data_IF_071947777094
#
_entry.id   IF_071947777094
#
_cell.length_a   1.000
_cell.length_b   1.000
_cell.length_c   1.000
_cell.angle_alpha   90.00
_cell.angle_beta   90.00
_cell.angle_gamma   90.00
#
_symmetry.space_group_name_H-M   'P 1'
#
loop_
_entity.id
_entity.type
_entity.pdbx_description
1 polymer ?
#
# COMPACT_ATOMS: atom_id res chain seq x y z
N UNK A 1 -13.05 -18.84 24.09
CA UNK A 1 -12.33 -19.78 23.73
C UNK A 1 -12.45 -21.04 24.81
N UNK A 2 -12.41 -20.58 26.45
CA UNK A 2 -12.35 -21.43 27.49
C UNK A 2 -14.41 -21.89 27.72
N UNK A 3 -14.88 -20.51 27.48
CA UNK A 3 -16.68 -20.90 27.40
C UNK A 3 -16.85 -21.99 26.87
N UNK A 4 -16.06 -22.69 25.75
CA UNK A 4 -16.62 -23.69 24.98
C UNK A 4 -15.77 -25.36 26.27
N UNK A 5 -15.57 -25.29 27.22
CA UNK A 5 -14.76 -26.13 27.77
C UNK A 5 -15.96 -27.14 28.89
N UNK A 6 -16.35 -27.79 28.71
CA UNK A 6 -17.54 -28.56 29.38
C UNK A 6 -18.51 -28.30 28.34
N UNK A 7 -19.23 -29.85 28.11
CA UNK A 7 -20.60 -30.16 27.97
C UNK A 7 -21.51 -30.25 28.55
N UNK A 8 -22.64 -29.21 29.14
CA UNK A 8 -23.34 -28.93 30.07
C UNK A 8 -24.53 -30.37 30.53
N UNK A 9 -24.99 -31.59 29.71
CA UNK A 9 -25.38 -32.61 29.67
C UNK A 9 -25.03 -33.78 29.90
N UNK A 10 -23.04 -33.90 29.79
CA UNK A 10 -22.46 -34.62 29.42
C UNK A 10 -21.01 -35.30 30.48
N UNK A 11 -20.07 -33.85 31.08
CA UNK A 11 -19.07 -33.99 31.35
C UNK A 11 -19.53 -33.13 32.92
N UNK A 12 -19.05 -33.65 34.24
CA UNK A 12 -19.01 -33.23 35.33
C UNK A 12 -17.96 -32.08 35.36
N UNK A 13 -17.28 -31.97 34.78
CA UNK A 13 -16.50 -30.82 34.68
C UNK A 13 -15.67 -30.37 33.31
N UNK A 14 -15.46 -28.93 32.87
CA UNK A 14 -14.63 -28.95 32.03
C UNK A 14 -13.68 -28.11 32.49
N UNK A 15 -12.35 -29.06 31.63
CA UNK A 15 -11.18 -28.54 31.68
C UNK A 15 -10.36 -27.85 30.74
N UNK A 16 -9.85 -27.19 30.97
CA UNK A 16 -9.21 -25.40 29.52
C UNK A 16 -7.82 -25.04 30.23
N UNK A 17 -6.65 -25.69 29.27
CA UNK A 17 -5.67 -25.23 29.18
C UNK A 17 -4.91 -23.99 27.91
N UNK A 18 -4.59 -23.53 28.68
CA UNK A 18 -3.77 -21.90 28.22
C UNK A 18 -2.29 -22.29 28.03
N UNK A 19 -1.68 -22.35 27.09
CA UNK A 19 -0.23 -22.43 26.92
C UNK A 19 -0.04 -20.46 26.27
N UNK A 20 1.12 -20.35 27.22
CA UNK A 20 1.46 -18.67 27.49
C UNK A 20 2.26 -18.33 27.55
N UNK A 21 3.40 -17.20 27.11
CA UNK A 21 4.55 -17.04 28.13
C UNK A 21 4.03 -16.73 29.06
N UNK A 22 5.21 -16.74 30.08
CA UNK A 22 5.24 -16.57 31.49
C UNK A 22 4.99 -14.77 32.04
N UNK A 23 4.97 -13.28 30.84
CA UNK A 23 4.90 -12.40 30.93
C UNK A 23 3.55 -12.22 30.97
N UNK A 24 2.63 -12.90 30.15
CA UNK A 24 1.07 -12.96 29.88
C UNK A 24 0.24 -13.68 31.11
N UNK A 25 0.88 -14.35 31.71
CA UNK A 25 0.23 -15.33 32.76
C UNK A 25 -0.06 -14.69 33.71
N UNK A 26 -0.04 -13.54 34.20
CA UNK A 26 -0.80 -12.94 35.18
C UNK A 26 -1.74 -12.30 34.94
N UNK A 27 -2.10 -11.54 33.66
CA UNK A 27 -3.12 -11.53 32.51
C UNK A 27 -4.35 -12.34 32.34
N UNK A 28 -3.76 -13.34 31.96
CA UNK A 28 -4.80 -14.57 31.55
C UNK A 28 -5.57 -14.89 33.44
N UNK A 29 -4.66 -15.09 34.14
CA UNK A 29 -5.14 -15.15 35.42
C UNK A 29 -6.19 -14.28 35.65
N UNK A 30 -6.05 -12.91 35.60
CA UNK A 30 -6.62 -11.95 36.01
C UNK A 30 -8.34 -12.15 35.41
N UNK A 31 -7.75 -12.53 33.76
CA UNK A 31 -8.96 -12.37 33.25
C UNK A 31 -10.10 -13.46 33.58
N UNK A 32 -9.79 -14.33 34.17
CA UNK A 32 -10.79 -15.86 34.42
C UNK A 32 -10.65 -15.78 35.82
N UNK A 33 -10.22 -15.18 36.88
CA UNK A 33 -10.24 -15.26 38.12
C UNK A 33 -10.82 -14.32 39.05
N UNK A 34 -10.66 -12.88 37.69
CA UNK A 34 -11.19 -11.37 38.41
C UNK A 34 -12.40 -10.85 37.20
N UNK A 35 -13.02 -10.13 37.67
CA UNK A 35 -13.80 -9.77 36.48
C UNK A 35 -13.03 -8.51 36.26
N UNK A 36 -12.33 -8.13 35.16
CA UNK A 36 -11.68 -7.35 34.37
C UNK A 36 -12.66 -6.33 34.87
N UNK A 37 -12.73 -5.15 34.76
CA UNK A 37 -13.71 -3.53 34.43
C UNK A 37 -13.48 -3.40 32.92
N UNK A 38 -14.80 -3.86 32.36
CA UNK A 38 -15.27 -2.87 31.08
C UNK A 38 -15.02 -1.44 30.96
N UNK A 39 -13.81 -1.04 30.21
CA UNK A 39 -13.19 0.41 30.20
C UNK A 39 -13.90 0.91 28.70
N UNK A 40 -14.47 2.30 29.09
CA UNK A 40 -14.56 2.98 27.70
C UNK A 40 -13.33 3.16 26.36
N UNK A 41 -13.33 2.94 25.48
CA UNK A 41 -12.52 3.11 24.25
C UNK A 41 -12.71 4.14 23.45
N UNK A 42 -14.09 4.78 23.55
CA UNK A 42 -14.80 5.93 23.24
C UNK A 42 -13.88 7.23 22.60
N UNK A 43 -13.08 7.34 23.73
CA UNK A 43 -12.04 8.66 23.60
C UNK A 43 -11.09 8.68 21.97
N UNK A 44 -10.96 7.68 21.60
CA UNK A 44 -10.37 7.23 20.57
C UNK A 44 -10.86 7.83 19.25
N UNK A 45 -12.34 7.44 19.53
CA UNK A 45 -13.01 7.95 18.01
C UNK A 45 -13.94 8.67 18.88
N UNK A 46 -14.24 9.85 19.24
CA UNK A 46 -14.76 10.74 19.70
C UNK A 46 -14.88 12.14 18.43
N UNK A 47 -13.24 12.34 18.33
CA UNK A 47 -13.47 13.14 17.10
C UNK A 47 -14.64 12.84 15.85
N UNK A 48 -14.60 11.46 15.72
CA UNK A 48 -15.30 11.11 13.87
C UNK A 48 -16.60 11.01 14.37
N UNK A 49 -16.69 10.55 15.43
CA UNK A 49 -18.30 10.42 15.89
C UNK A 49 -18.80 11.70 16.04
N UNK A 50 -18.30 12.42 16.71
CA UNK A 50 -18.84 13.83 16.33
C UNK A 50 -18.98 15.03 15.77
N UNK A 51 -18.03 14.46 14.48
CA UNK A 51 -17.86 14.66 12.80
C UNK A 51 -19.60 14.09 12.77
N UNK A 52 -19.80 13.08 12.36
CA UNK A 52 -20.95 12.29 12.40
C UNK A 52 -22.63 12.99 12.55
N UNK A 53 -22.41 13.23 13.99
CA UNK A 53 -23.44 13.99 14.36
C UNK A 53 -23.74 15.53 14.44
N UNK A 54 -22.61 16.20 14.04
CA UNK A 54 -22.91 17.18 13.54
C UNK A 54 -23.28 17.52 12.10
N UNK A 55 -23.36 16.42 11.64
CA UNK A 55 -23.15 16.41 9.64
C UNK A 55 -24.63 15.48 9.58
N UNK A 56 -25.12 15.08 10.67
CA UNK A 56 -26.57 14.64 10.71
C UNK A 56 -27.84 15.35 10.91
N UNK A 57 -26.97 16.72 12.29
CA UNK A 57 -27.58 17.91 12.44
C UNK A 57 -28.22 17.70 13.65
N UNK A 58 -27.74 16.21 14.35
CA UNK A 58 -28.45 16.20 15.69
C UNK A 58 -27.53 17.18 16.73
N UNK A 59 -26.43 16.96 16.59
CA UNK A 59 -25.38 18.33 17.53
C UNK A 59 -25.08 19.43 16.83
N UNK A 60 -25.70 20.94 17.22
CA UNK A 60 -25.04 22.06 16.91
C UNK A 60 -24.52 22.54 17.55
N UNK A 61 -24.55 23.02 18.60
CA UNK A 61 -23.44 23.37 19.64
C UNK A 61 -22.74 22.43 20.68
N UNK A 62 -21.70 23.00 21.57
CA UNK A 62 -21.03 22.52 22.47
C UNK A 62 -21.65 21.74 23.63
N UNK A 63 -23.08 22.25 23.76
CA UNK A 63 -24.01 21.80 25.01
C UNK A 63 -25.09 20.71 24.20
N UNK A 64 -25.19 20.85 23.45
CA UNK A 64 -26.02 19.65 22.68
C UNK A 64 -25.01 18.76 22.51
N UNK A 65 -23.79 18.61 22.16
CA UNK A 65 -22.72 17.80 22.51
C UNK A 65 -21.99 17.09 23.60
N UNK A 66 -22.37 17.76 24.65
CA UNK A 66 -22.37 17.42 26.15
C UNK A 66 -23.36 16.30 26.49
N UNK A 67 -24.64 16.53 25.74
CA UNK A 67 -25.73 16.32 26.42
C UNK A 67 -25.36 14.74 25.68
N UNK A 68 -25.43 14.77 24.01
CA UNK A 68 -25.04 13.11 23.40
C UNK A 68 -23.80 12.89 24.19
N UNK A 69 -22.79 13.16 24.26
CA UNK A 69 -21.79 12.44 25.28
C UNK A 69 -22.69 11.59 26.11
N UNK A 70 -23.36 12.31 26.34
CA UNK A 70 -23.90 11.86 28.15
C UNK A 70 -24.97 10.40 28.29
N UNK A 71 -25.32 10.23 26.91
CA UNK A 71 -25.92 8.84 26.21
C UNK A 71 -24.50 7.65 26.24
N UNK A 72 -23.30 8.31 26.12
CA UNK A 72 -22.78 7.26 25.77
C UNK A 72 -21.76 6.51 27.25
N UNK A 73 -21.23 4.95 27.04
CA UNK A 73 -20.88 4.18 28.11
C UNK A 73 -19.71 5.35 28.29
N UNK A 74 -18.96 5.62 27.60
CA UNK A 74 -17.91 6.61 28.29
C UNK A 74 -18.12 7.84 29.54
N UNK A 75 -19.16 8.43 29.11
CA UNK A 75 -19.47 9.57 29.80
C UNK A 75 -19.74 8.56 31.42
N UNK A 76 -20.30 7.50 31.53
CA UNK A 76 -20.70 6.79 32.77
C UNK A 76 -19.35 6.72 33.23
N UNK A 77 -18.60 6.45 32.74
CA UNK A 77 -16.80 6.24 33.07
C UNK A 77 -16.11 6.61 33.40
N UNK A 78 -16.65 8.74 33.29
CA UNK A 78 -15.78 9.87 33.06
C UNK A 78 -15.70 10.50 33.97
N UNK A 79 -14.69 10.10 35.01
CA UNK A 79 -14.20 11.41 35.89
C UNK A 79 -13.69 12.80 35.85
N UNK A 80 -13.97 13.39 34.25
CA UNK A 80 -13.85 14.39 34.07
C UNK A 80 -14.73 15.19 33.37
N UNK A 81 -14.11 16.69 33.70
CA UNK A 81 -15.09 17.75 32.74
C UNK A 81 -15.86 17.22 30.97
N UNK A 82 -16.80 17.26 30.95
CA UNK A 82 -17.20 16.61 29.22
C UNK A 82 -16.63 17.80 28.65
N UNK A 83 -17.36 19.09 29.02
CA UNK A 83 -17.14 19.66 28.15
C UNK A 83 -15.86 20.06 27.34
N UNK A 84 -14.45 20.10 28.24
CA UNK A 84 -13.15 20.45 27.74
C UNK A 84 -12.97 19.00 26.58
N UNK A 85 -13.79 17.77 26.78
CA UNK A 85 -13.21 17.21 25.95
C UNK A 85 -13.80 17.27 24.55
N UNK A 86 -15.11 17.67 24.46
CA UNK A 86 -15.79 18.08 23.86
C UNK A 86 -15.68 19.50 22.89
N UNK A 87 -14.75 20.52 23.82
CA UNK A 87 -13.92 21.65 22.88
C UNK A 87 -12.52 21.28 22.19
N UNK A 88 -11.94 19.92 22.75
CA UNK A 88 -10.60 19.50 22.23
C UNK A 88 -10.89 19.10 20.92
N UNK A 89 -12.12 17.92 20.43
CA UNK A 89 -12.84 17.15 19.58
C UNK A 89 -13.16 18.20 18.79
N UNK A 90 -13.82 19.41 18.87
CA UNK A 90 -13.97 20.25 18.10
C UNK A 90 -13.19 20.99 17.36
N UNK A 91 -12.06 21.42 18.52
CA UNK A 91 -10.37 22.03 18.19
C UNK A 91 -9.82 21.31 16.84
N UNK A 92 -9.95 19.78 16.67
CA UNK A 92 -9.52 18.87 16.13
C UNK A 92 -9.86 18.33 14.35
N UNK A 93 -12.09 18.85 14.71
CA UNK A 93 -11.77 18.74 13.74
C UNK A 93 -12.17 20.41 13.02
N UNK A 94 -12.16 21.02 13.47
CA UNK A 94 -12.10 22.61 12.61
C UNK A 94 -9.88 22.42 11.87
N UNK A 95 -9.26 22.16 12.98
CA UNK A 95 -7.94 21.82 12.07
C UNK A 95 -7.96 21.33 10.93
N UNK A 96 -8.82 20.39 11.00
CA UNK A 96 -8.62 19.02 9.72
C UNK A 96 -9.82 19.82 8.78
N UNK A 97 -10.49 20.83 9.31
CA UNK A 97 -11.25 21.54 8.08
C UNK A 97 -12.82 20.98 7.97
N UNK A 98 -13.23 19.91 8.79
CA UNK A 98 -14.62 19.09 9.07
C UNK A 98 -15.96 19.77 9.57
N UNK A 99 -15.49 20.56 10.29
CA UNK A 99 -16.57 21.45 10.83
C UNK A 99 -16.22 22.79 11.10
N UNK A 100 -17.03 23.89 10.99
CA UNK A 100 -16.53 25.52 11.46
C UNK A 100 -16.90 25.43 13.08
N UNK A 101 -16.22 25.74 13.52
CA UNK A 101 -16.38 25.79 15.08
C UNK A 101 -16.33 27.17 15.87
N UNK A 102 -17.41 27.90 16.12
CA UNK A 102 -17.38 29.11 16.79
C UNK A 102 -17.27 29.16 18.35
N UNK A 103 -15.62 29.59 18.94
CA UNK A 103 -15.55 29.42 20.43
C UNK A 103 -16.43 30.48 21.34
N UNK A 104 -16.96 31.33 20.72
CA UNK A 104 -17.16 32.35 21.27
C UNK A 104 -19.00 31.95 21.82
N UNK A 105 -19.58 31.28 20.69
CA UNK A 105 -21.03 30.71 20.50
C UNK A 105 -21.54 29.12 21.03
N UNK A 106 -19.90 28.63 20.63
CA UNK A 106 -19.98 27.30 20.90
C UNK A 106 -20.49 26.37 20.11
N UNK A 107 -21.14 26.85 18.67
CA UNK A 107 -21.41 26.42 17.63
C UNK A 107 -21.15 25.80 16.40
N UNK A 108 -21.20 24.86 16.23
CA UNK A 108 -21.00 23.91 14.55
C UNK A 108 -21.78 23.95 13.69
N UNK A 109 -20.94 23.88 12.53
CA UNK A 109 -21.20 23.72 11.08
C UNK A 109 -20.60 22.89 10.45
N UNK A 110 -21.21 21.90 9.75
CA UNK A 110 -21.22 21.16 9.19
C UNK A 110 -19.96 21.60 7.98
N UNK A 111 -19.29 21.35 7.34
CA UNK A 111 -18.54 21.07 5.83
C UNK A 111 -18.56 20.03 4.79
N UNK A 112 -18.65 20.30 3.55
CA UNK A 112 -18.50 19.41 2.40
C UNK A 112 -17.72 18.37 3.02
N UNK A 113 -16.04 18.69 3.39
CA UNK A 113 -15.12 17.57 3.73
C UNK A 113 -15.84 16.86 4.88
N UNK A 114 -16.38 17.42 5.86
CA UNK A 114 -17.04 16.55 7.65
C UNK A 114 -18.47 15.82 6.73
N UNK A 115 -19.05 16.18 5.63
CA UNK A 115 -19.98 15.38 5.22
C UNK A 115 -19.30 14.30 4.35
N UNK A 116 -17.96 14.49 3.47
CA UNK A 116 -17.66 13.23 3.05
C UNK A 116 -17.32 12.10 3.95
N UNK A 117 -16.60 13.02 4.92
CA UNK A 117 -15.99 12.12 6.25
C UNK A 117 -16.87 11.34 6.61
N UNK A 118 -17.94 11.65 7.29
CA UNK A 118 -18.97 10.82 7.65
C UNK A 118 -19.63 9.94 6.99
N UNK A 119 -20.15 10.37 5.49
CA UNK A 119 -20.68 9.37 4.64
C UNK A 119 -20.13 8.06 4.52
N UNK A 120 -18.78 7.91 4.49
CA UNK A 120 -17.66 6.94 3.62
C UNK A 120 -16.78 6.40 5.17
N UNK A 121 -17.41 7.00 6.24
CA UNK A 121 -16.51 6.49 7.29
C UNK A 121 -15.14 6.49 7.37
N UNK A 122 -14.82 7.54 7.15
CA UNK A 122 -12.91 8.01 6.94
C UNK A 122 -12.54 8.70 8.51
N UNK A 123 -11.63 8.50 8.44
CA UNK A 123 -11.14 9.28 10.34
C UNK A 123 -10.68 10.56 9.66
N UNK A 124 -10.88 12.18 10.64
CA UNK A 124 -10.80 13.00 10.54
C UNK A 124 -8.55 13.05 10.16
N UNK A 125 -7.65 12.33 10.35
CA UNK A 125 -6.70 12.23 10.42
C UNK A 125 -6.63 11.65 9.11
N UNK A 126 -7.45 10.87 8.17
CA UNK A 126 -6.71 10.56 7.09
C UNK A 126 -7.77 11.92 5.77
N UNK A 127 -8.96 12.38 6.19
CA UNK A 127 -9.01 13.70 5.77
C UNK A 127 -8.44 14.62 5.43
N UNK A 128 -7.17 14.75 6.58
CA UNK A 128 -6.40 15.85 7.01
C UNK A 128 -5.14 15.64 5.61
N UNK A 129 -5.19 14.05 6.11
CA UNK A 129 -3.92 13.57 4.60
C UNK A 129 -4.14 14.15 3.28
N UNK A 130 -5.49 14.12 3.23
CA UNK A 130 -6.18 14.17 1.67
C UNK A 130 -6.26 15.69 1.50
N UNK A 131 -6.84 16.03 2.73
CA UNK A 131 -6.43 17.95 2.45
C UNK A 131 -5.05 18.48 1.99
N UNK A 132 -3.95 18.10 2.43
CA UNK A 132 -2.65 18.38 2.13
C UNK A 132 -1.74 18.17 0.95
N UNK A 133 -2.46 16.82 0.59
CA UNK A 133 -1.96 16.30 -0.40
C UNK A 133 -2.36 16.13 -1.81
N UNK A 134 -3.71 16.68 -2.18
CA UNK A 134 -4.36 16.41 -3.03
C UNK A 134 -4.27 17.81 -3.53
N UNK A 135 -4.23 17.68 -5.07
CA UNK A 135 -4.06 18.55 -6.37
C UNK A 135 -4.55 18.46 -7.26
N UNK A 136 -5.08 19.70 -8.17
CA UNK A 136 -5.93 19.42 -9.33
C UNK A 136 -5.17 19.63 -10.22
N UNK A 137 -4.96 17.98 -10.97
CA UNK A 137 -4.02 17.60 -12.39
C UNK A 137 -3.04 16.68 -11.47
N UNK A 138 -3.40 15.66 -10.75
CA UNK A 138 -2.21 15.17 -10.40
C UNK A 138 -2.20 13.68 -10.97
N UNK A 139 -1.06 13.05 -11.17
CA UNK A 139 -1.51 11.55 -11.99
C UNK A 139 -1.85 10.80 -11.31
N UNK A 140 -2.33 9.89 -11.40
CA UNK A 140 -2.64 8.59 -11.10
C UNK A 140 -1.90 8.27 -9.93
N UNK A 141 -0.38 7.78 -10.57
CA UNK A 141 0.71 7.22 -8.66
C UNK A 141 0.53 8.03 -7.84
N UNK A 142 0.78 9.17 -8.19
CA UNK A 142 0.74 9.53 -6.71
C UNK A 142 -0.56 10.11 -6.15
N UNK A 143 -1.57 9.97 -7.08
CA UNK A 143 -3.20 9.93 -6.01
C UNK A 143 -3.08 8.61 -5.44
N UNK A 144 -2.65 7.40 -5.74
CA UNK A 144 -2.31 6.10 -5.56
C UNK A 144 -1.58 6.24 -4.42
N UNK A 145 -0.14 6.86 -3.82
CA UNK A 145 0.57 7.22 -3.20
C UNK A 145 0.12 7.95 -1.89
N UNK A 146 -0.82 9.21 -1.96
CA UNK A 146 -1.73 9.56 -1.16
C UNK A 146 -2.61 8.58 -0.51
N UNK A 147 -3.30 8.00 -1.56
CA UNK A 147 -4.21 6.77 -1.10
C UNK A 147 -3.84 5.67 -0.40
N UNK A 148 -2.68 5.61 -0.18
CA UNK A 148 -1.87 4.40 0.43
C UNK A 148 -1.01 4.59 1.40
N UNK A 149 -0.76 6.32 1.99
CA UNK A 149 -0.92 6.36 2.78
C UNK A 149 -1.26 6.94 4.20
N UNK A 150 -3.05 7.00 3.98
CA UNK A 150 -3.80 7.17 4.89
C UNK A 150 -3.90 6.22 6.44
N UNK A 151 -4.72 6.92 7.08
CA UNK A 151 -4.43 6.41 8.87
C UNK A 151 -5.02 4.69 8.60
N UNK A 152 -6.10 4.15 7.39
CA UNK A 152 -6.95 3.23 7.84
C UNK A 152 -5.93 1.80 7.55
N UNK A 153 -5.28 2.36 6.32
CA UNK A 153 -4.22 1.14 6.29
C UNK A 153 -3.22 0.96 7.54
N UNK A 154 -2.98 1.37 8.51
CA UNK A 154 -2.17 1.63 9.25
C UNK A 154 -2.08 0.09 9.80
N UNK A 155 -3.06 -0.67 9.87
CA UNK A 155 -3.79 -1.79 10.44
C UNK A 155 -3.45 -3.00 10.01
N UNK A 156 -2.45 -2.74 8.41
CA UNK A 156 -2.08 -3.75 7.65
C UNK A 156 -0.80 -3.88 7.61
N UNK A 157 -0.59 -4.94 8.57
CA UNK A 157 1.00 -4.93 8.63
C UNK A 157 1.48 -6.15 7.51
N UNK A 158 2.65 -5.70 7.02
CA UNK A 158 3.39 -6.55 6.36
C UNK A 158 4.31 -8.08 6.88
N UNK A 159 3.64 -9.03 7.12
CA UNK A 159 4.34 -10.16 7.46
C UNK A 159 5.59 -10.53 7.02
N UNK A 160 6.21 -11.47 7.84
CA UNK A 160 8.08 -11.54 7.73
C UNK A 160 7.84 -12.59 5.92
N UNK A 161 6.94 -13.82 6.22
CA UNK A 161 6.67 -14.66 5.01
C UNK A 161 6.61 -13.56 4.00
N UNK A 162 5.65 -12.11 3.66
CA UNK A 162 5.12 -11.46 2.68
C UNK A 162 6.01 -10.58 2.26
N UNK A 163 7.26 -10.38 2.23
CA UNK A 163 8.60 -9.45 2.48
C UNK A 163 9.26 -9.61 1.13
N UNK A 164 9.52 -11.30 1.48
CA UNK A 164 10.04 -11.69 -0.03
C UNK A 164 9.08 -11.71 -1.91
N UNK A 165 8.41 -11.85 -1.25
CA UNK A 165 7.17 -11.70 -2.75
C UNK A 165 7.14 -10.20 -3.07
N UNK A 166 6.90 -9.55 -2.04
CA UNK A 166 6.69 -7.77 -2.19
C UNK A 166 7.86 -7.27 -2.62
N UNK A 167 9.03 -7.51 -2.82
CA UNK A 167 10.44 -6.92 -3.17
C UNK A 167 10.08 -7.93 -4.25
N UNK A 168 10.00 -8.57 -4.75
CA UNK A 168 9.67 -9.13 -6.44
C UNK A 168 8.83 -8.10 -7.26
N UNK A 169 6.99 -7.90 -6.20
CA UNK A 169 6.38 -6.91 -6.88
C UNK A 169 7.11 -5.57 -7.29
N UNK A 170 7.42 -5.03 -5.85
CA UNK A 170 8.33 -3.81 -6.30
C UNK A 170 9.18 -3.65 -7.29
N UNK A 171 10.48 -4.81 -7.66
CA UNK A 171 11.61 -4.54 -8.47
C UNK A 171 10.91 -4.50 -10.06
N UNK A 172 9.34 -5.42 -9.74
CA UNK A 172 9.21 -5.57 -11.81
C UNK A 172 8.08 -4.32 -11.76
N UNK A 173 7.55 -3.77 -11.11
CA UNK A 173 7.05 -2.61 -11.00
C UNK A 173 7.95 -1.21 -11.53
N UNK A 174 9.19 -1.38 -10.57
CA UNK A 174 10.11 -0.36 -11.36
C UNK A 174 10.81 -0.57 -12.71
N UNK A 175 10.74 -1.81 -13.36
CA UNK A 175 11.08 -1.96 -14.93
C UNK A 175 9.93 -1.34 -15.59
N UNK A 176 8.88 -1.67 -15.03
CA UNK A 176 8.19 -1.75 -15.94
C UNK A 176 7.78 0.37 -16.25
N UNK A 177 7.89 0.77 -14.73
CA UNK A 177 8.22 2.49 -14.75
C UNK A 177 9.46 2.93 -15.75
N UNK A 178 10.59 2.02 -15.45
CA UNK A 178 11.89 2.76 -16.24
C UNK A 178 11.44 2.54 -17.75
N UNK A 179 10.67 1.47 -17.81
CA UNK A 179 10.90 1.15 -19.39
C UNK A 179 10.38 2.08 -20.17
N UNK A 180 8.56 2.88 -19.78
CA UNK A 180 7.75 3.96 -19.76
C UNK A 180 7.99 5.12 -19.92
N UNK A 181 9.30 5.39 -18.91
CA UNK A 181 10.18 6.64 -18.80
C UNK A 181 10.84 6.76 -19.98
N UNK A 182 11.48 5.79 -20.52
CA UNK A 182 12.51 6.09 -21.37
C UNK A 182 12.12 5.92 -22.61
N UNK A 183 10.91 5.29 -22.92
CA UNK A 183 9.93 5.65 -24.20
C UNK A 183 9.43 6.84 -24.15
N UNK A 184 9.31 7.51 -22.80
CA UNK A 184 8.59 9.02 -23.37
C UNK A 184 10.09 10.07 -23.39
N UNK A 185 10.93 9.64 -22.81
CA UNK A 185 12.01 10.78 -23.22
C UNK A 185 12.63 10.55 -24.56
N UNK A 186 12.89 8.94 -25.09
CA UNK A 186 13.00 9.08 -26.58
C UNK A 186 12.23 7.88 -27.21
N UNK A 187 11.36 8.61 -28.50
CA UNK A 187 10.19 7.34 -28.74
C UNK A 187 10.74 6.97 -29.93
N UNK A 188 12.28 7.28 -30.57
CA UNK A 188 12.67 6.48 -32.03
C UNK A 188 13.20 4.82 -31.74
N UNK A 189 13.95 5.02 -30.13
CA UNK A 189 14.67 3.64 -30.46
C UNK A 189 13.60 2.52 -29.16
N UNK A 190 11.97 2.56 -29.75
CA UNK A 190 11.17 1.74 -28.74
C UNK A 190 11.84 0.15 -28.94
N UNK A 191 12.49 -0.53 -30.13
CA UNK A 191 13.31 -1.75 -29.84
C UNK A 191 13.87 -1.46 -29.06
N UNK A 192 15.07 -0.88 -28.99
CA UNK A 192 16.15 -0.79 -28.07
C UNK A 192 15.91 -0.74 -26.15
N UNK A 193 14.97 0.23 -26.28
CA UNK A 193 14.18 0.09 -25.06
C UNK A 193 13.66 -1.00 -24.39
N UNK A 194 12.74 -1.45 -25.19
CA UNK A 194 11.81 -2.83 -24.79
C UNK A 194 12.99 -3.93 -24.69
N UNK A 195 14.33 -4.44 -25.57
CA UNK A 195 15.08 -5.42 -25.41
C UNK A 195 15.96 -4.91 -24.22
N UNK A 196 16.61 -3.96 -24.23
CA UNK A 196 16.79 -3.58 -22.62
C UNK A 196 16.41 -4.07 -21.14
N UNK A 197 15.12 -3.63 -21.56
CA UNK A 197 14.40 -3.92 -20.53
C UNK A 197 13.99 -5.20 -19.86
N UNK A 198 13.97 -6.03 -21.21
CA UNK A 198 13.65 -7.62 -21.30
C UNK A 198 15.08 -7.64 -20.38
N UNK A 199 16.00 -7.92 -21.28
CA UNK A 199 16.98 -8.52 -21.32
C UNK A 199 17.71 -8.05 -19.58
N UNK A 200 17.30 -7.05 -18.92
CA UNK A 200 17.45 -6.54 -17.69
C UNK A 200 16.84 -7.71 -16.71
N UNK A 201 15.23 -8.26 -17.38
CA UNK A 201 14.27 -8.76 -15.98
C UNK A 201 14.95 -10.19 -16.31
N UNK A 202 15.80 -10.81 -17.42
CA UNK A 202 15.89 -12.09 -18.04
C UNK A 202 17.59 -12.18 -16.87
N UNK A 203 18.45 -11.22 -16.55
CA UNK A 203 19.42 -11.54 -16.28
C UNK A 203 19.27 -11.66 -14.48
N UNK A 204 18.17 -10.64 -14.15
CA UNK A 204 18.00 -10.46 -12.56
C UNK A 204 17.33 -11.98 -12.25
N UNK A 205 15.96 -12.62 -13.28
CA UNK A 205 15.42 -13.79 -13.13
C UNK A 205 16.32 -14.79 -12.91
N UNK A 206 17.43 -14.95 -13.80
CA UNK A 206 17.91 -16.20 -14.27
C UNK A 206 19.20 -16.38 -13.02
N UNK A 207 19.63 -14.90 -13.02
CA UNK A 207 20.92 -14.99 -12.86
C UNK A 207 21.16 -13.83 -11.17
N UNK A 208 20.28 -13.47 -10.54
CA UNK A 208 19.84 -12.72 -9.66
C UNK A 208 21.34 -11.30 -9.72
N UNK A 209 21.55 -11.01 -11.23
CA UNK A 209 22.38 -9.66 -11.41
C UNK A 209 21.10 -8.66 -11.69
N UNK A 210 20.90 -7.64 -10.72
CA UNK A 210 20.66 -5.90 -10.68
C UNK A 210 21.40 -5.09 -10.97
N UNK A 211 22.22 -5.17 -11.82
CA UNK A 211 23.12 -3.51 -12.27
C UNK A 211 22.76 -3.91 -13.33
N UNK A 212 21.95 -2.66 -13.73
CA UNK A 212 21.47 -1.98 -14.75
C UNK A 212 22.53 -1.40 -16.11
N UNK A 213 23.94 -1.24 -16.03
CA UNK A 213 24.85 -1.46 -16.73
C UNK A 213 25.41 -1.58 -17.34
N UNK A 214 25.96 -3.04 -16.14
CA UNK A 214 26.30 -4.45 -16.71
C UNK A 214 25.38 -5.12 -17.17
N UNK A 215 24.20 -5.32 -17.28
CA UNK A 215 23.15 -5.68 -18.00
C UNK A 215 22.70 -4.73 -19.52
N UNK A 216 23.11 -3.78 -19.40
CA UNK A 216 22.80 -2.76 -20.69
C UNK A 216 24.11 -3.20 -21.69
N UNK A 217 25.68 -3.72 -21.01
CA UNK A 217 26.81 -4.08 -21.83
C UNK A 217 26.81 -5.39 -22.02
N UNK A 218 25.89 -6.56 -21.02
CA UNK A 218 25.64 -7.75 -21.79
C UNK A 218 24.92 -8.04 -22.89
N UNK A 219 23.70 -6.92 -22.71
CA UNK A 219 23.06 -6.88 -24.08
C UNK A 219 23.11 -6.70 -25.16
N UNK A 220 23.77 -6.09 -25.37
CA UNK A 220 24.65 -5.31 -26.33
C UNK A 220 25.61 -5.99 -27.04
N UNK A 221 26.57 -6.71 -26.06
CA UNK A 221 27.85 -7.59 -26.73
C UNK A 221 26.81 -8.61 -26.89
N UNK A 222 25.45 -9.51 -26.77
CA UNK A 222 24.81 -10.61 -27.10
C UNK A 222 24.67 -9.91 -28.69
N UNK A 223 24.28 -8.87 -29.30
CA UNK A 223 24.00 -8.20 -30.29
C UNK A 223 24.54 -8.86 -31.60
N UNK A 224 26.29 -9.01 -31.35
CA UNK A 224 27.08 -9.18 -32.35
C UNK A 224 27.04 -10.66 -32.56
N UNK A 225 26.83 -11.51 -31.65
CA UNK A 225 27.27 -12.70 -32.01
C UNK A 225 25.55 -13.54 -32.59
N UNK A 226 24.72 -13.07 -31.95
CA UNK A 226 23.04 -13.28 -32.29
C UNK A 226 23.00 -12.65 -33.77
N UNK A 227 23.51 -11.75 -34.25
CA UNK A 227 23.14 -11.01 -35.69
C UNK A 227 24.15 -12.18 -36.84
N UNK A 228 25.57 -12.18 -36.29
CA UNK A 228 26.55 -12.93 -36.94
C UNK A 228 26.22 -14.22 -37.04
N UNK A 229 25.19 -14.79 -36.24
CA UNK A 229 24.68 -16.19 -36.24
C UNK A 229 23.30 -16.23 -37.20
N UNK A 230 22.58 -15.46 -37.27
CA UNK A 230 21.05 -15.20 -37.60
C UNK A 230 21.76 -14.98 -39.25
N UNK A 231 22.75 -14.34 -39.41
CA UNK A 231 23.33 -13.90 -40.73
C UNK A 231 24.00 -15.41 -41.24
N UNK A 232 24.17 -16.01 -40.25
CA UNK A 232 24.81 -17.25 -40.92
C UNK A 232 24.03 -18.91 -41.38
N UNK A 233 22.32 -18.22 -40.72
CA UNK A 233 21.70 -19.71 -41.21
C UNK A 233 21.10 -19.33 -42.60
N UNK A 234 21.26 -17.63 -42.41
CA UNK A 234 20.01 -16.96 -43.89
C UNK A 234 20.76 -18.01 -44.94
N UNK A 235 19.53 -18.72 -45.30
CA UNK A 235 19.57 -20.08 -46.53
C UNK A 235 20.12 -19.54 -47.64
N UNK A 236 20.96 -19.41 -48.44
CA UNK A 236 21.28 -18.74 -49.57
C UNK A 236 22.19 -17.30 -49.19
N UNK A 237 22.63 -17.13 -48.93
CA UNK A 237 23.51 -15.98 -48.00
C UNK A 237 25.25 -15.95 -48.53
N UNK A 238 25.55 -17.46 -47.98
CA UNK A 238 26.79 -17.97 -48.30
C UNK A 238 26.47 -19.20 -49.62
N UNK A 239 26.71 -18.40 -50.71
CA UNK A 239 26.89 -19.79 -52.15
C UNK A 239 27.08 -21.04 -51.89
N UNK A 240 28.63 -21.12 -50.99
CA UNK A 240 28.68 -22.20 -50.42
C UNK A 240 28.22 -23.57 -49.75
N UNK A 241 27.21 -22.99 -49.03
CA UNK A 241 26.13 -23.60 -48.69
C UNK A 241 25.36 -24.39 -49.54
N UNK A 242 24.98 -23.53 -50.37
CA UNK A 242 24.18 -24.23 -51.54
C UNK A 242 25.00 -24.96 -52.62
N UNK A 243 25.94 -24.77 -52.92
CA UNK A 243 26.99 -25.75 -53.91
C UNK A 243 28.78 -25.67 -53.34
N UNK A 244 28.77 -26.73 -52.28
CA UNK A 244 29.75 -27.11 -51.71
C UNK A 244 30.96 -27.01 -53.12
N UNK A 245 31.04 -27.20 -54.23
CA UNK A 245 32.13 -26.86 -55.25
C UNK A 245 32.85 -25.42 -55.25
N UNK A 246 32.48 -24.15 -54.63
CA UNK A 246 33.02 -22.94 -54.60
C UNK A 246 33.23 -22.83 -53.48
N UNK A 247 34.07 -23.85 -52.61
CA UNK A 247 34.61 -23.43 -51.32
C UNK A 247 35.95 -23.52 -51.73
N UNK A 248 36.74 -24.17 -53.28
CA UNK A 248 37.64 -24.32 -53.55
C UNK A 248 38.42 -23.38 -54.26
N UNK A 249 37.53 -22.36 -54.49
CA UNK A 249 38.02 -21.10 -55.04
C UNK A 249 39.31 -20.54 -54.39
N UNK A 250 40.36 -20.14 -55.07
CA UNK A 250 41.53 -19.47 -54.06
C UNK A 250 40.89 -18.02 -53.12
N UNK A 251 40.95 -17.50 -52.47
CA UNK A 251 40.60 -16.30 -51.69
C UNK A 251 41.13 -14.57 -52.20
N UNK A 252 41.87 -15.17 -53.35
CA UNK A 252 42.64 -13.54 -54.42
C UNK A 252 41.71 -13.71 -55.75
N UNK A 253 40.83 -14.70 -55.60
CA UNK A 253 40.35 -14.52 -57.17
C UNK A 253 39.23 -13.29 -56.89
N UNK A 254 38.82 -12.68 -58.00
CA UNK A 254 38.13 -11.27 -57.80
C UNK A 254 36.62 -11.53 -58.05
N UNK A 255 35.42 -11.07 -56.98
CA UNK A 255 34.38 -11.88 -56.58
C UNK A 255 34.32 -12.81 -55.61
N UNK A 256 35.37 -13.52 -54.91
CA UNK A 256 35.30 -14.30 -53.85
C UNK A 256 34.89 -14.01 -52.92
N UNK A 257 33.98 -13.14 -52.37
CA UNK A 257 33.29 -12.85 -51.55
C UNK A 257 31.91 -13.33 -51.09
N UNK A 258 31.72 -14.10 -51.92
CA UNK A 258 30.23 -15.11 -51.63
C UNK A 258 30.87 -16.70 -50.56
N UNK A 259 32.22 -16.86 -50.27
CA UNK A 259 32.60 -17.48 -49.23
C UNK A 259 32.07 -17.63 -47.76
#
# INVERSE_FOLDING_TARGET
MLGRAGRPQYDTFGEGVIITNHSELQYYLSLLNQQLPIESQFVGKLADNLNAEVVLGNVRNRDEAVQWLGYTYYYVRLLRSPGLIIHSAAVLLEKCQLIKYERASGKFQSTELGNIASHYYVTYNSMMVYNQNLRGGMAMIELFRVFAGISEFKLVPVRQEEKAELARLREGTKEAFNLLRSLSETSADFRDHVRCTLGSIIMRVAYGFDDTETNRRLVTDAKKPVQSFTEAIVPGRYLVNSFPSLGKIPDWFPGAGFK
#
